data_IF_886691918286
#
_entry.id   IF_886691918286
#
_cell.length_a   1.000
_cell.length_b   1.000
_cell.length_c   1.000
_cell.angle_alpha   90.00
_cell.angle_beta   90.00
_cell.angle_gamma   90.00
#
_symmetry.space_group_name_H-M   'P 1'
#
loop_
_entity.id
_entity.type
_entity.pdbx_description
1 polymer ?
#
# COMPACT_ATOMS: atom_id res chain seq x y z
N UNK A 1 -22.76 27.57 6.50
CA UNK A 1 -22.32 27.17 4.85
C UNK A 1 -21.58 26.06 5.24
N UNK A 2 -21.81 24.94 5.00
CA UNK A 2 -21.05 23.56 4.87
C UNK A 2 -19.82 23.60 3.92
N UNK A 3 -19.05 23.53 4.31
CA UNK A 3 -17.87 23.55 3.28
C UNK A 3 -17.95 21.86 2.95
N UNK A 4 -18.00 21.79 1.80
CA UNK A 4 -17.73 20.71 0.84
C UNK A 4 -16.54 20.52 0.84
N UNK A 5 -15.47 20.09 1.83
CA UNK A 5 -14.03 19.05 1.76
C UNK A 5 -14.42 17.97 1.09
N UNK A 6 -13.46 18.81 -0.55
CA UNK A 6 -13.43 17.92 -1.74
C UNK A 6 -11.96 16.79 -1.46
N UNK A 7 -12.73 15.50 -0.65
CA UNK A 7 -11.26 14.57 -0.54
C UNK A 7 -10.53 14.27 -1.72
N UNK A 8 -9.68 15.19 -2.85
CA UNK A 8 -9.30 15.17 -3.49
C UNK A 8 -7.97 13.50 -3.41
N UNK A 9 -8.49 13.13 -3.91
CA UNK A 9 -7.59 11.40 -3.97
C UNK A 9 -6.65 11.99 -4.81
N UNK A 10 -4.90 11.84 -4.33
CA UNK A 10 -4.32 12.08 -4.91
C UNK A 10 -4.41 9.88 -5.17
N UNK A 11 -3.16 10.21 -6.61
CA UNK A 11 -2.69 8.43 -7.02
C UNK A 11 -1.22 8.60 -6.51
N UNK A 12 -1.05 7.62 -5.65
CA UNK A 12 0.55 7.01 -5.76
C UNK A 12 1.47 6.29 -5.96
N UNK A 13 2.20 5.72 -6.16
CA UNK A 13 2.97 4.86 -6.51
C UNK A 13 3.37 4.50 -5.19
N UNK A 14 3.34 3.10 -4.91
CA UNK A 14 4.08 2.30 -3.26
C UNK A 14 4.41 0.88 -3.97
N UNK A 15 5.88 1.34 -3.66
CA UNK A 15 6.73 -0.29 -3.72
C UNK A 15 6.42 -0.97 -2.98
N UNK A 16 6.95 -1.96 -2.62
CA UNK A 16 6.73 -2.88 -1.79
C UNK A 16 7.94 -4.09 -1.90
N UNK A 17 8.04 -4.95 -0.99
CA UNK A 17 8.68 -6.48 -0.83
C UNK A 17 8.10 -7.08 0.04
N UNK A 18 8.07 -8.48 -0.28
CA UNK A 18 7.63 -9.15 0.34
C UNK A 18 8.86 -10.50 1.01
N UNK A 19 8.62 -11.02 1.68
CA UNK A 19 9.89 -11.57 2.08
C UNK A 19 9.25 -13.08 2.61
N UNK A 20 9.63 -14.16 1.89
CA UNK A 20 8.40 -15.58 2.20
C UNK A 20 9.91 -16.77 2.00
N UNK A 21 10.19 -16.57 3.76
CA UNK A 21 11.39 -17.89 3.64
C UNK A 21 12.97 -17.07 3.62
N UNK A 22 12.91 -17.74 2.18
CA UNK A 22 14.10 -17.60 1.24
C UNK A 22 14.05 -16.71 -0.16
N UNK A 23 12.91 -16.43 -0.19
CA UNK A 23 12.67 -15.38 -1.09
C UNK A 23 12.79 -14.33 -1.07
N UNK A 24 12.59 -13.16 -1.99
CA UNK A 24 12.14 -11.74 -1.81
C UNK A 24 11.39 -11.52 -3.23
N UNK A 25 10.26 -11.28 -2.73
CA UNK A 25 9.78 -10.53 -4.44
C UNK A 25 9.30 -9.06 -4.13
N UNK A 26 9.45 -8.05 -5.07
CA UNK A 26 9.57 -6.53 -4.90
C UNK A 26 8.59 -6.90 -6.17
N UNK A 27 7.90 -5.55 -5.88
CA UNK A 27 6.92 -5.01 -7.06
C UNK A 27 6.29 -3.84 -6.57
N UNK A 28 5.68 -3.12 -7.35
CA UNK A 28 5.13 -1.87 -7.18
C UNK A 28 3.11 -1.47 -7.47
N UNK A 29 3.07 -1.04 -6.90
CA UNK A 29 1.49 -0.13 -6.92
C UNK A 29 0.57 0.51 -7.33
N UNK A 30 -0.35 1.56 -7.50
CA UNK A 30 -0.43 2.80 -7.91
C UNK A 30 -1.72 2.61 -7.11
N UNK A 31 -2.38 3.58 -5.68
CA UNK A 31 -3.16 3.49 -5.01
C UNK A 31 -4.02 4.97 -5.05
N UNK A 32 -4.90 5.33 -5.04
CA UNK A 32 -5.79 6.32 -4.77
C UNK A 32 -6.16 6.64 -3.22
N UNK A 33 -5.19 7.46 -2.85
CA UNK A 33 -5.77 7.72 -1.37
C UNK A 33 -5.80 9.21 -0.93
N UNK A 34 -6.20 9.91 0.38
CA UNK A 34 -5.73 11.07 0.28
C UNK A 34 -4.34 11.89 0.99
N UNK A 35 -3.61 10.95 1.86
CA UNK A 35 -2.28 10.64 1.99
C UNK A 35 -1.85 9.52 1.29
N UNK A 36 -0.38 9.62 1.55
CA UNK A 36 0.57 9.10 1.20
C UNK A 36 1.02 7.86 2.24
N UNK A 37 0.61 7.97 3.51
CA UNK A 37 0.30 7.12 4.92
C UNK A 37 -0.60 5.93 4.43
N UNK A 38 -1.79 6.69 4.07
CA UNK A 38 -3.28 5.95 3.84
C UNK A 38 -2.60 5.33 2.33
N UNK A 39 -2.15 5.46 1.96
CA UNK A 39 -1.72 4.84 0.57
C UNK A 39 -0.85 3.37 0.55
N UNK A 40 0.17 3.79 1.62
CA UNK A 40 0.63 2.45 2.39
C UNK A 40 0.04 1.67 3.10
N UNK A 41 -1.01 2.22 3.76
CA UNK A 41 -1.69 1.39 4.91
C UNK A 41 -2.59 0.45 4.24
N UNK A 42 -3.29 1.03 2.98
CA UNK A 42 -4.12 0.19 1.91
C UNK A 42 -3.12 -1.09 1.35
N UNK A 43 -2.16 -0.69 0.65
CA UNK A 43 -1.51 -1.57 0.18
C UNK A 43 -0.69 -2.30 0.97
N UNK A 44 -0.37 -2.34 1.98
CA UNK A 44 0.12 -3.33 3.28
C UNK A 44 -1.26 -4.33 3.61
N UNK A 45 -2.36 -3.84 4.01
CA UNK A 45 -3.84 -4.49 3.71
C UNK A 45 -3.74 -5.05 2.90
N UNK A 46 -3.82 -4.85 1.15
CA UNK A 46 -3.66 -5.92 0.15
C UNK A 46 -2.70 -6.56 0.19
N UNK A 47 -1.43 -6.72 0.16
CA UNK A 47 -0.29 -7.28 0.74
C UNK A 47 -0.70 -8.45 1.26
N UNK A 48 -0.89 -8.57 2.63
CA UNK A 48 -1.23 -9.49 3.70
C UNK A 48 -2.54 -10.29 2.79
N UNK A 49 -3.46 -9.86 2.25
CA UNK A 49 -4.69 -10.37 1.83
C UNK A 49 -4.29 -11.16 0.94
N UNK A 50 -3.44 -11.01 -0.11
CA UNK A 50 -2.85 -11.99 -1.26
C UNK A 50 -1.74 -12.65 -0.46
N UNK A 51 -0.61 -12.50 -0.14
CA UNK A 51 0.56 -13.53 0.10
C UNK A 51 0.01 -14.19 1.29
N UNK A 52 -0.75 -14.68 1.87
CA UNK A 52 -0.91 -15.90 2.70
C UNK A 52 0.28 -16.63 2.74
N UNK A 53 1.29 -16.59 3.73
CA UNK A 53 2.44 -16.83 4.70
C UNK A 53 4.00 -15.97 3.93
N UNK A 54 3.37 -14.78 4.29
CA UNK A 54 4.85 -14.06 4.01
C UNK A 54 5.12 -13.46 5.85
N UNK A 55 6.67 -14.39 5.66
CA UNK A 55 7.10 -13.80 6.99
C UNK A 55 7.33 -12.23 6.98
N UNK A 56 7.79 -10.94 6.64
CA UNK A 56 7.73 -9.54 6.20
C UNK A 56 7.49 -9.35 4.49
N UNK A 57 6.34 -8.15 5.40
CA UNK A 57 6.42 -7.13 3.88
C UNK A 57 7.10 -5.54 4.70
N UNK A 58 7.61 -5.19 3.30
CA UNK A 58 8.27 -4.15 3.81
C UNK A 58 7.76 -2.81 2.47
N UNK A 59 7.18 -1.95 2.77
CA UNK A 59 6.62 -1.07 2.33
C UNK A 59 7.65 0.39 1.91
N UNK A 60 8.25 0.52 1.05
CA UNK A 60 9.23 1.51 0.75
C UNK A 60 8.68 3.10 0.37
#
# INVERSE_FOLDING_TARGET
>A
MIKEVSLSLTKFEIAYEIHKSLEVSSGSCLVYASSREIAKIKVEIEIKRRFKGAKKIVIL
#
